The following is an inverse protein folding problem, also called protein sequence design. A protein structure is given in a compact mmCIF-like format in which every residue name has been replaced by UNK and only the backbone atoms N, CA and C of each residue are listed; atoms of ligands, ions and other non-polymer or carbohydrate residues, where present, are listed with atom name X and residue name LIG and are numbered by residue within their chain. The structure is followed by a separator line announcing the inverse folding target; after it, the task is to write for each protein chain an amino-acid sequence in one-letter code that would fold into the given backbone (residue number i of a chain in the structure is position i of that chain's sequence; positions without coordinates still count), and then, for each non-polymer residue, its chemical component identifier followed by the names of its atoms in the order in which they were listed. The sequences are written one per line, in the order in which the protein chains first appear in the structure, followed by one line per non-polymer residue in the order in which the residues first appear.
data_IF_413265253038
#
_entry.id   IF_413265253038
#
_cell.length_a   1.000
_cell.length_b   1.000
_cell.length_c   1.000
_cell.angle_alpha   90.00
_cell.angle_beta   90.00
_cell.angle_gamma   90.00
#
_symmetry.space_group_name_H-M   'P 1'
#
loop_
_entity.id
_entity.type
_entity.pdbx_description
1 polymer ?
#
# COMPACT_ATOMS: atom_id res chain seq x y z
N UNK A 1 40.55 36.53 20.53
CA UNK A 1 40.25 37.38 18.85
C UNK A 1 38.94 36.56 18.48
N UNK A 2 38.01 37.65 18.28
CA UNK A 2 36.75 37.22 17.71
C UNK A 2 36.70 37.52 16.00
N UNK A 3 36.89 36.35 15.67
CA UNK A 3 37.27 36.26 13.68
C UNK A 3 35.15 36.77 13.47
N UNK A 4 35.33 37.01 12.27
CA UNK A 4 33.30 37.03 11.77
C UNK A 4 33.27 35.54 11.26
N UNK A 5 34.07 34.52 11.01
CA UNK A 5 33.42 33.67 10.70
C UNK A 5 33.00 32.65 12.18
N UNK A 6 33.62 33.10 13.49
CA UNK A 6 33.38 32.54 14.68
C UNK A 6 31.75 33.07 14.89
N UNK A 7 31.89 34.37 14.77
CA UNK A 7 30.33 34.67 14.95
C UNK A 7 29.50 34.15 13.54
N UNK A 8 29.90 34.24 12.77
CA UNK A 8 29.10 33.45 11.68
C UNK A 8 28.70 31.75 12.28
N UNK A 9 29.61 31.09 12.63
CA UNK A 9 29.25 29.99 13.34
C UNK A 9 28.27 29.97 14.57
N UNK A 10 28.41 30.97 15.24
CA UNK A 10 27.34 31.01 16.83
C UNK A 10 25.89 31.59 16.10
N UNK A 11 25.51 32.33 15.28
CA UNK A 11 24.21 32.70 14.49
C UNK A 11 24.13 31.55 13.95
N UNK A 12 24.65 30.69 12.78
CA UNK A 12 24.41 29.38 12.32
C UNK A 12 23.60 28.31 13.38
N UNK A 13 24.69 28.09 14.02
CA UNK A 13 24.81 27.34 15.30
C UNK A 13 22.90 27.59 16.39
N UNK A 14 22.82 28.72 16.70
CA UNK A 14 22.11 29.41 17.34
C UNK A 14 20.50 29.10 16.50
N UNK A 15 20.41 29.57 14.77
CA UNK A 15 19.60 29.47 14.23
C UNK A 15 19.22 27.56 13.84
N UNK A 16 19.87 26.90 13.43
CA UNK A 16 19.84 25.83 13.49
C UNK A 16 18.92 25.32 14.85
N UNK A 17 20.06 25.87 16.35
CA UNK A 17 18.70 25.12 17.37
C UNK A 17 17.84 25.94 17.66
N UNK A 18 17.45 26.61 17.12
CA UNK A 18 15.94 27.45 17.20
C UNK A 18 14.58 26.35 16.29
N UNK A 19 15.38 26.47 15.12
CA UNK A 19 14.68 25.57 14.02
C UNK A 19 14.54 23.90 14.57
N UNK A 20 15.64 23.73 15.61
CA UNK A 20 15.73 21.87 15.72
C UNK A 20 14.46 22.07 17.10
N UNK A 21 14.48 23.03 17.68
CA UNK A 21 13.07 23.16 18.92
C UNK A 21 11.94 22.95 18.27
N UNK A 22 11.96 24.22 17.36
CA UNK A 22 10.37 24.41 16.88
C UNK A 22 10.26 23.24 15.99
N UNK A 23 10.60 22.49 15.09
CA UNK A 23 10.45 21.24 14.43
C UNK A 23 10.37 20.51 15.92
N UNK A 24 11.05 19.91 16.73
CA UNK A 24 10.23 19.31 17.81
C UNK A 24 8.50 19.56 18.52
N UNK A 25 8.35 20.75 18.83
CA UNK A 25 7.21 21.52 18.59
C UNK A 25 6.08 20.99 18.03
N UNK A 26 6.22 21.18 16.82
CA UNK A 26 5.51 20.91 15.71
C UNK A 26 5.29 19.44 15.46
N UNK A 27 6.30 18.60 15.28
CA UNK A 27 6.45 16.71 15.51
C UNK A 27 5.26 16.77 16.72
N UNK A 28 5.76 16.99 17.74
CA UNK A 28 4.75 16.39 19.28
C UNK A 28 3.41 17.01 19.11
N UNK A 29 2.92 18.29 19.02
CA UNK A 29 1.74 18.62 18.62
C UNK A 29 0.94 17.80 17.68
N UNK A 30 1.67 17.41 16.31
CA UNK A 30 1.24 16.06 15.69
C UNK A 30 0.88 14.55 16.40
N UNK A 31 1.09 14.33 17.52
CA UNK A 31 1.10 13.28 18.25
C UNK A 31 -0.36 13.89 18.75
N UNK A 32 -0.89 15.08 19.36
CA UNK A 32 -1.71 15.29 20.07
C UNK A 32 -3.29 15.11 19.17
N UNK A 33 -3.21 15.13 17.82
CA UNK A 33 -4.01 15.12 16.53
C UNK A 33 -4.90 13.67 16.84
N UNK A 34 -5.99 13.50 16.99
CA UNK A 34 -6.48 11.54 16.39
C UNK A 34 -6.82 11.36 15.62
N UNK A 35 -6.13 10.29 15.00
CA UNK A 35 -6.38 9.66 13.87
C UNK A 35 -6.95 8.44 14.18
N UNK A 36 -8.04 8.37 13.52
CA UNK A 36 -9.05 6.84 13.35
C UNK A 36 -9.30 6.07 11.83
N UNK A 37 -8.47 5.59 11.06
CA UNK A 37 -8.07 5.45 9.63
C UNK A 37 -8.98 4.22 9.75
N UNK A 38 -9.74 4.29 8.55
CA UNK A 38 -10.91 2.86 8.47
C UNK A 38 -10.90 2.56 6.97
N UNK A 39 -10.79 1.22 7.10
CA UNK A 39 -10.84 0.52 5.66
C UNK A 39 -11.58 -0.76 5.21
N UNK A 40 -11.98 -1.27 4.04
CA UNK A 40 -12.51 -2.21 3.44
C UNK A 40 -11.70 -2.55 2.66
N UNK A 41 -11.30 -3.65 1.80
CA UNK A 41 -11.14 -4.57 1.05
C UNK A 41 -11.90 -5.62 0.02
N UNK A 42 -12.15 -6.18 -0.82
CA UNK A 42 -13.30 -6.92 -1.40
C UNK A 42 -12.52 -7.33 -2.88
N UNK A 43 -12.03 -9.00 -3.16
CA UNK A 43 -11.99 -9.31 -4.38
C UNK A 43 -12.76 -9.17 -5.08
N UNK A 44 -12.83 -8.64 -6.02
CA UNK A 44 -13.71 -8.67 -7.35
C UNK A 44 -13.60 -9.53 -8.58
N UNK A 45 -12.33 -9.84 -8.99
CA UNK A 45 -12.19 -10.76 -10.11
C UNK A 45 -10.61 -11.62 -9.98
N UNK A 46 -10.99 -12.59 -10.01
CA UNK A 46 -9.75 -13.24 -9.67
C UNK A 46 -9.01 -13.96 -11.27
N UNK A 47 -8.09 -14.15 -11.42
CA UNK A 47 -7.42 -14.48 -12.54
C UNK A 47 -6.19 -15.09 -13.04
N UNK A 48 -5.91 -16.60 -12.93
CA UNK A 48 -4.69 -17.14 -12.99
C UNK A 48 -4.24 -17.56 -14.57
N UNK A 49 -2.87 -17.01 -14.54
CA UNK A 49 -2.34 -16.99 -16.58
C UNK A 49 -1.25 -17.69 -16.07
N UNK A 50 -0.93 -18.51 -17.24
CA UNK A 50 0.37 -19.22 -17.29
C UNK A 50 1.88 -18.71 -18.32
N UNK A 51 2.44 -18.00 -17.92
CA UNK A 51 3.33 -16.77 -19.29
C UNK A 51 4.82 -16.34 -18.66
N UNK A 52 5.28 -15.39 -19.23
CA UNK A 52 6.02 -14.86 -18.59
C UNK A 52 5.82 -13.48 -17.39
N UNK A 53 6.12 -13.62 -16.50
CA UNK A 53 5.93 -12.58 -15.85
C UNK A 53 6.66 -11.82 -16.19
N UNK A 54 7.68 -11.09 -16.26
CA UNK A 54 8.43 -9.97 -16.72
C UNK A 54 9.15 -10.48 -17.90
N UNK A 55 9.69 -9.32 -18.80
CA UNK A 55 9.85 -9.69 -20.27
C UNK A 55 11.41 -9.98 -20.46
N UNK A 56 12.06 -10.20 -19.28
CA UNK A 56 13.30 -10.81 -19.66
C UNK A 56 13.53 -12.46 -18.46
N UNK A 57 12.61 -12.77 -17.92
CA UNK A 57 12.22 -13.91 -17.29
C UNK A 57 12.14 -15.16 -18.20
N UNK A 58 13.52 -15.87 -18.48
CA UNK A 58 13.44 -16.47 -19.01
C UNK A 58 12.65 -17.94 -18.87
N UNK A 59 11.81 -17.98 -17.86
CA UNK A 59 11.07 -19.19 -17.03
C UNK A 59 9.69 -18.82 -17.37
N UNK A 60 8.57 -20.19 -17.67
CA UNK A 60 7.44 -19.91 -17.84
C UNK A 60 6.65 -19.57 -16.59
N UNK A 61 6.16 -19.49 -16.06
CA UNK A 61 5.47 -19.43 -14.34
C UNK A 61 4.13 -18.75 -14.44
N UNK A 62 3.30 -19.12 -13.57
CA UNK A 62 1.96 -18.96 -13.30
C UNK A 62 1.82 -17.65 -12.73
N UNK A 63 1.38 -16.68 -12.92
CA UNK A 63 0.89 -15.21 -12.02
C UNK A 63 -0.59 -15.07 -11.95
N UNK A 64 -0.89 -14.57 -10.87
CA UNK A 64 -2.48 -14.21 -10.22
C UNK A 64 -2.27 -12.52 -10.90
N UNK A 65 -4.01 -12.59 -11.14
CA UNK A 65 -4.10 -11.12 -11.63
C UNK A 65 -5.11 -11.11 -10.41
N UNK A 66 -5.33 -10.04 -9.54
CA UNK A 66 -6.28 -10.19 -8.26
C UNK A 66 -6.77 -8.56 -8.65
N UNK A 67 -7.60 -8.78 -9.34
CA UNK A 67 -9.02 -7.36 -9.09
C UNK A 67 -10.12 -7.07 -7.49
N UNK A 68 -10.25 -6.25 -7.62
CA UNK A 68 -10.38 -5.86 -6.05
C UNK A 68 -11.34 -4.33 -5.79
N UNK A 69 -12.22 -4.36 -5.15
CA UNK A 69 -13.06 -3.25 -4.76
C UNK A 69 -12.07 -2.43 -3.18
N UNK A 70 -11.77 -1.58 -3.28
CA UNK A 70 -11.41 -0.86 -1.95
C UNK A 70 -11.92 0.52 -1.52
N UNK A 71 -12.58 0.66 0.00
CA UNK A 71 -13.27 1.85 -0.02
C UNK A 71 -12.52 2.12 1.73
N UNK A 72 -11.47 3.04 2.02
CA UNK A 72 -11.04 3.53 2.75
C UNK A 72 -11.12 4.78 3.31
N UNK A 73 -11.40 5.33 4.37
CA UNK A 73 -11.20 6.28 4.84
C UNK A 73 -9.72 6.58 5.54
N UNK A 74 -8.91 7.42 4.75
CA UNK A 74 -7.64 8.00 5.39
C UNK A 74 -7.97 9.47 6.00
N UNK A 75 -9.27 10.48 5.60
CA UNK A 75 -8.70 11.80 5.99
C UNK A 75 -8.30 12.38 7.52
N UNK A 76 -8.77 11.49 8.28
CA UNK A 76 -7.62 11.16 9.47
C UNK A 76 -6.36 11.25 9.98
N UNK A 77 -5.76 11.19 8.72
CA UNK A 77 -4.16 10.83 8.81
C UNK A 77 -3.69 12.09 8.02
N UNK A 78 -4.55 13.10 7.49
CA UNK A 78 -4.14 14.64 7.11
C UNK A 78 -4.46 15.42 8.15
N UNK A 79 -3.10 15.76 8.48
CA UNK A 79 -3.12 16.75 9.76
C UNK A 79 -2.25 17.62 8.99
N UNK A 80 -1.78 18.89 9.75
CA UNK A 80 -1.64 19.98 8.92
C UNK A 80 0.44 19.56 8.76
N UNK A 81 0.76 18.61 9.42
CA UNK A 81 2.33 17.58 9.43
C UNK A 81 2.27 17.10 8.39
N UNK A 82 1.46 16.36 8.11
CA UNK A 82 1.28 15.42 7.11
C UNK A 82 1.71 15.97 5.66
N UNK A 83 3.14 15.36 5.09
CA UNK A 83 3.44 15.58 3.39
C UNK A 83 2.68 14.62 2.86
N UNK A 84 2.55 13.36 3.21
CA UNK A 84 1.83 12.55 2.15
C UNK A 84 1.67 11.06 2.74
N UNK A 85 0.42 10.52 2.34
CA UNK A 85 -0.31 9.29 3.11
C UNK A 85 0.21 8.59 1.85
N UNK A 86 1.15 6.94 1.96
CA UNK A 86 1.69 5.77 0.67
C UNK A 86 0.32 4.67 1.40
N UNK A 87 -0.36 4.49 0.46
CA UNK A 87 -1.67 3.50 1.08
C UNK A 87 -1.14 2.34 -0.74
N UNK A 88 -0.85 0.56 0.59
CA UNK A 88 -0.67 -0.06 -0.68
C UNK A 88 -1.60 -0.79 -0.19
N UNK A 89 -1.61 -2.12 -1.26
CA UNK A 89 -2.32 -3.64 -0.94
C UNK A 89 -1.82 -4.50 -1.32
N UNK A 90 -1.56 -5.41 -0.30
CA UNK A 90 -1.06 -6.60 -0.02
C UNK A 90 -1.50 -7.84 -0.48
N UNK A 91 -1.12 -8.54 -0.98
CA UNK A 91 -1.52 -10.70 -1.11
C UNK A 91 -1.49 -10.63 -0.40
N UNK A 92 -1.70 -11.81 0.95
CA UNK A 92 -0.83 -12.70 2.14
C UNK A 92 -1.67 -14.14 1.96
N UNK A 93 -0.31 -14.92 1.36
CA UNK A 93 -0.95 -16.51 1.63
C UNK A 93 0.35 -17.52 2.16
N UNK A 94 -0.29 -18.17 2.93
CA UNK A 94 0.49 -19.43 2.94
C UNK A 94 0.85 -20.73 2.61
N UNK A 95 2.60 -20.89 2.63
CA UNK A 95 2.96 -21.97 2.04
C UNK A 95 2.66 -23.17 2.60
N UNK A 96 1.78 -24.48 1.70
CA UNK A 96 1.62 -25.53 2.79
C UNK A 96 2.64 -26.47 3.15
N UNK A 97 3.69 -26.28 3.02
CA UNK A 97 4.70 -27.44 3.34
C UNK A 97 5.59 -27.30 4.59
N UNK A 98 5.52 -26.45 5.65
CA UNK A 98 5.68 -26.44 6.79
C UNK A 98 5.43 -27.07 7.85
N UNK A 99 4.32 -27.81 7.69
CA UNK A 99 4.03 -28.84 8.27
C UNK A 99 4.37 -30.62 8.48
N UNK A 100 5.76 -30.20 8.50
CA UNK A 100 6.78 -31.60 8.23
C UNK A 100 7.86 -31.66 9.08
N UNK A 101 6.50 -32.60 10.76
CA UNK A 101 7.46 -32.85 11.92
C UNK A 101 8.50 -31.78 12.33
N UNK A 102 7.92 -30.93 13.53
CA UNK A 102 8.48 -30.05 14.62
C UNK A 102 7.83 -29.87 15.69
N UNK A 103 7.38 -30.54 17.09
CA UNK A 103 6.61 -29.81 18.06
C UNK A 103 6.46 -28.75 18.76
N UNK A 104 5.60 -28.13 18.76
CA UNK A 104 4.87 -26.94 18.74
C UNK A 104 5.10 -26.78 20.49
N UNK A 105 6.49 -25.98 20.80
CA UNK A 105 6.60 -26.04 22.52
C UNK A 105 5.38 -24.69 22.71
N UNK A 106 4.73 -25.34 23.72
CA UNK A 106 4.21 -24.69 24.21
C UNK A 106 4.74 -23.72 25.48
N UNK A 107 5.04 -22.35 25.08
CA UNK A 107 6.05 -21.56 26.06
C UNK A 107 6.19 -20.20 25.58
N UNK A 108 6.48 -19.64 24.10
CA UNK A 108 6.75 -18.44 23.76
C UNK A 108 5.35 -17.77 22.83
N UNK A 109 4.31 -17.14 23.70
CA UNK A 109 3.57 -17.03 22.77
C UNK A 109 3.46 -15.40 22.49
N UNK A 110 4.88 -14.81 21.66
CA UNK A 110 4.52 -14.34 20.71
C UNK A 110 3.82 -14.90 19.13
N UNK A 111 2.81 -14.73 19.18
CA UNK A 111 2.04 -15.09 18.03
C UNK A 111 1.78 -14.57 16.49
N UNK A 112 3.05 -14.11 16.28
CA UNK A 112 3.79 -13.65 14.96
C UNK A 112 5.63 -13.81 15.23
N UNK A 113 5.59 -14.72 15.02
CA UNK A 113 6.85 -15.86 14.19
C UNK A 113 6.29 -16.45 12.41
N UNK A 114 6.83 -15.58 11.99
CA UNK A 114 6.68 -16.13 10.40
C UNK A 114 6.54 -17.48 10.29
N UNK A 115 5.59 -18.28 10.49
CA UNK A 115 4.85 -19.78 9.64
C UNK A 115 4.79 -19.55 7.74
N UNK A 116 5.95 -19.45 7.75
CA UNK A 116 6.29 -19.03 5.90
C UNK A 116 4.81 -17.99 5.16
N UNK A 117 4.72 -17.25 5.73
CA UNK A 117 4.05 -16.38 4.93
C UNK A 117 4.08 -15.39 3.29
N UNK A 118 3.77 -15.38 2.75
CA UNK A 118 4.17 -14.97 1.53
C UNK A 118 2.90 -13.66 1.21
N UNK A 119 4.25 -12.19 1.17
CA UNK A 119 3.20 -10.99 1.26
C UNK A 119 3.96 -10.40 -0.34
N UNK A 120 2.75 -10.14 -0.88
CA UNK A 120 3.40 -9.68 -2.36
C UNK A 120 2.35 -8.03 -2.21
N UNK A 121 2.97 -6.91 -2.66
CA UNK A 121 1.97 -5.95 -2.92
C UNK A 121 1.47 -5.82 -3.85
N UNK A 122 -0.48 -5.57 -4.52
CA UNK A 122 -0.58 -6.02 -5.63
C UNK A 122 -0.89 -4.40 -6.34
N UNK A 123 -0.76 -3.29 -5.17
CA UNK A 123 -1.07 -1.91 -5.52
C UNK A 123 -0.59 -0.94 -5.19
N UNK A 124 -0.12 0.33 -5.30
CA UNK A 124 -0.06 1.61 -4.01
C UNK A 124 -0.51 2.58 -4.71
N UNK A 125 -0.76 3.55 -4.10
CA UNK A 125 -1.24 4.93 -4.50
C UNK A 125 -0.24 6.14 -3.37
N UNK A 126 0.02 6.71 -3.27
CA UNK A 126 0.47 7.99 -2.98
C UNK A 126 -0.53 8.85 -3.02
N UNK A 127 -1.08 9.60 -1.91
CA UNK A 127 -1.84 10.95 -1.34
C UNK A 127 -0.70 11.51 -0.87
N UNK A 128 -0.72 12.89 -1.84
CA UNK A 128 -0.16 14.03 -1.03
C UNK A 128 -0.98 14.88 -0.12
N UNK A 129 -0.75 15.74 0.30
CA UNK A 129 -1.46 17.28 1.20
C UNK A 129 -1.88 18.21 0.05
N UNK A 130 -3.08 19.03 0.20
CA UNK A 130 -3.45 20.21 -0.68
C UNK A 130 -2.14 21.19 -0.93
N UNK A 131 -1.26 21.17 -0.14
CA UNK A 131 -0.03 22.33 -0.23
C UNK A 131 1.14 21.67 -1.23
N UNK A 132 0.90 20.43 -0.95
CA UNK A 132 2.19 19.70 -1.85
C UNK A 132 1.54 18.96 -3.10
N UNK A 133 0.50 19.37 -4.02
CA UNK A 133 -0.42 18.38 -4.67
C UNK A 133 0.14 19.31 -6.17
N UNK A 134 1.75 18.58 -6.46
CA UNK A 134 1.89 18.59 -8.05
C UNK A 134 1.84 20.06 -8.83
N UNK A 135 2.48 21.02 -8.30
CA UNK A 135 2.32 22.73 -9.24
C UNK A 135 3.18 22.48 -10.30
N UNK A 136 3.80 21.65 -10.79
CA UNK A 136 4.97 21.25 -11.96
C UNK A 136 4.51 21.16 -13.24
N UNK A 137 3.51 21.06 -13.53
CA UNK A 137 2.57 20.98 -14.63
C UNK A 137 1.26 21.88 -14.77
N UNK A 138 1.04 23.14 -13.55
CA UNK A 138 0.10 24.08 -13.80
C UNK A 138 0.70 25.49 -14.08
N UNK A 139 0.20 26.06 -15.34
CA UNK A 139 0.69 26.82 -15.89
C UNK A 139 0.02 28.02 -14.85
N UNK A 140 1.18 29.82 -14.70
CA UNK A 140 1.72 30.79 -13.58
C UNK A 140 -0.07 31.26 -13.42
N UNK A 141 -1.18 31.07 -14.11
CA UNK A 141 -2.51 31.54 -14.10
C UNK A 141 -3.47 30.69 -13.24
N UNK A 142 -3.11 29.43 -14.01
CA UNK A 142 -3.75 28.40 -12.76
C UNK A 142 -3.17 28.34 -11.62
N UNK A 143 -1.82 27.92 -11.36
CA UNK A 143 -1.26 27.96 -10.37
C UNK A 143 -1.29 29.45 -9.51
N UNK A 144 -1.54 30.81 -9.44
CA UNK A 144 -2.20 31.52 -9.10
C UNK A 144 -3.33 31.75 -8.58
N UNK A 145 -4.25 31.45 -9.45
CA UNK A 145 -5.49 30.87 -9.07
C UNK A 145 -5.95 29.51 -8.18
N UNK A 146 -5.28 28.92 -7.76
CA UNK A 146 -5.18 27.75 -7.17
C UNK A 146 -4.32 27.71 -5.77
N UNK A 147 -3.31 29.02 -6.12
CA UNK A 147 -2.79 29.85 -4.70
C UNK A 147 -3.42 30.04 -3.88
N UNK A 148 -4.13 31.39 -4.48
CA UNK A 148 -5.41 32.14 -3.96
C UNK A 148 -6.52 31.53 -3.26
N UNK A 149 -6.99 29.94 -3.97
CA UNK A 149 -7.96 29.53 -3.44
C UNK A 149 -7.72 28.64 -2.68
N UNK A 150 -6.23 28.51 -2.31
CA UNK A 150 -5.38 27.39 -1.05
C UNK A 150 -5.16 28.21 0.32
N UNK A 151 -5.25 29.58 -0.40
CA UNK A 151 -5.16 30.17 0.72
C UNK A 151 -6.36 30.82 1.93
N UNK A 152 -5.97 29.94 3.09
CA UNK A 152 -6.66 30.08 4.63
C UNK A 152 -8.25 28.70 4.07
N UNK A 153 -7.64 27.90 3.21
CA UNK A 153 -8.33 26.54 3.36
C UNK A 153 -7.10 25.56 4.13
N UNK A 154 -8.07 24.79 4.84
CA UNK A 154 -7.69 23.74 5.72
C UNK A 154 -7.49 23.34 4.94
N UNK A 155 -7.12 21.39 5.39
CA UNK A 155 -7.09 20.31 4.77
C UNK A 155 -8.51 20.19 4.42
N UNK A 156 -8.43 19.75 2.79
CA UNK A 156 -9.91 19.27 2.09
C UNK A 156 -10.21 18.21 2.96
N UNK A 157 -11.58 17.90 3.80
CA UNK A 157 -12.01 16.82 4.55
C UNK A 157 -12.22 15.56 3.30
N UNK A 158 -12.40 15.70 2.20
CA UNK A 158 -13.10 14.22 1.21
C UNK A 158 -11.29 13.85 1.03
N UNK A 159 -10.07 14.79 1.37
CA UNK A 159 -9.07 14.13 1.33
C UNK A 159 -8.58 13.10 1.60
N UNK A 160 -8.26 11.83 1.39
CA UNK A 160 -7.64 10.50 1.60
C UNK A 160 -9.02 9.71 2.23
N UNK A 161 -10.02 9.78 1.26
CA UNK A 161 -11.27 9.32 1.04
C UNK A 161 -11.04 8.60 -0.42
N UNK A 162 -10.88 7.14 -0.32
CA UNK A 162 -11.05 6.38 -1.66
C UNK A 162 -12.35 5.45 -1.73
N UNK A 163 -12.89 5.80 -2.85
CA UNK A 163 -13.64 4.82 -3.47
C UNK A 163 -13.28 4.31 -4.82
N UNK A 164 -12.45 3.21 -4.58
CA UNK A 164 -12.04 2.15 -6.01
C UNK A 164 -13.02 1.35 -6.05
N UNK A 165 -13.53 0.93 -7.44
CA UNK A 165 -14.33 -0.07 -7.87
C UNK A 165 -13.45 -0.77 -8.90
N UNK A 166 -13.58 -2.41 -8.76
CA UNK A 166 -12.95 -3.06 -9.48
C UNK A 166 -11.58 -2.77 -10.43
N UNK A 167 -10.73 -2.59 -9.57
CA UNK A 167 -9.42 -1.60 -9.67
C UNK A 167 -8.42 -2.78 -10.06
N UNK A 168 -7.47 -2.73 -11.13
CA UNK A 168 -6.80 -3.65 -11.90
C UNK A 168 -5.73 -3.31 -10.94
N UNK A 169 -4.79 -4.48 -10.24
CA UNK A 169 -3.52 -4.79 -9.54
C UNK A 169 -2.38 -3.88 -10.29
N UNK A 170 -1.60 -3.06 -10.07
CA UNK A 170 -0.49 -2.71 -10.69
C UNK A 170 0.81 -4.15 -10.69
N UNK A 171 0.75 -4.76 -9.70
CA UNK A 171 1.59 -5.72 -10.18
C UNK A 171 1.09 -7.29 -9.84
N UNK A 172 1.57 -8.12 -10.60
CA UNK A 172 1.30 -9.64 -10.82
C UNK A 172 1.78 -10.43 -9.65
N UNK A 173 1.17 -11.57 -8.99
CA UNK A 173 1.51 -12.17 -7.60
C UNK A 173 2.02 -13.46 -8.64
N UNK A 174 3.17 -13.79 -8.16
CA UNK A 174 4.10 -14.97 -8.80
C UNK A 174 4.33 -15.71 -7.34
N UNK A 175 4.47 -16.81 -7.55
CA UNK A 175 4.49 -18.21 -6.31
C UNK A 175 5.92 -18.41 -6.38
N UNK A 176 7.05 -18.40 -5.22
CA UNK A 176 8.27 -19.09 -5.18
C UNK A 176 8.49 -20.44 -6.15
N UNK A 177 7.59 -21.22 -5.65
CA UNK A 177 7.48 -22.90 -6.65
C UNK A 177 6.90 -22.32 -8.02
N UNK A 178 6.47 -21.47 -8.98
CA UNK A 178 6.57 -21.18 -10.01
C UNK A 178 5.30 -21.37 -10.21
N UNK A 179 3.96 -21.64 -9.35
CA UNK A 179 2.57 -22.57 -9.71
C UNK A 179 1.59 -21.59 -8.28
N UNK A 180 1.18 -20.52 -8.83
CA UNK A 180 -0.08 -20.29 -7.25
C UNK A 180 -1.37 -20.43 -7.43
N UNK A 181 -1.89 -21.16 -8.60
CA UNK A 181 -3.16 -21.97 -8.32
C UNK A 181 -3.03 -23.35 -7.33
N UNK A 182 -2.35 -23.61 -6.74
CA UNK A 182 -2.39 -24.37 -5.86
C UNK A 182 -2.07 -24.01 -4.43
N UNK A 183 -2.29 -22.30 -4.08
CA UNK A 183 -2.39 -21.93 -3.24
C UNK A 183 -3.56 -21.76 -3.10
N UNK A 184 -4.10 -22.97 -1.51
CA UNK A 184 -5.48 -22.69 -0.97
C UNK A 184 -6.08 -21.42 -0.63
N UNK A 185 -5.47 -20.57 -0.06
CA UNK A 185 -5.75 -19.30 0.73
C UNK A 185 -5.19 -17.95 0.42
N UNK A 186 -5.77 -17.05 -0.11
CA UNK A 186 -5.41 -15.89 0.26
C UNK A 186 -6.15 -14.78 0.91
N UNK A 187 -5.64 -14.22 1.20
CA UNK A 187 -6.05 -12.63 1.65
C UNK A 187 -6.04 -11.32 1.19
N UNK A 188 -6.49 -10.42 0.83
CA UNK A 188 -6.14 -8.82 1.10
C UNK A 188 -6.25 -8.27 1.87
N UNK A 189 -4.81 -7.23 2.33
CA UNK A 189 -4.77 -6.58 3.16
C UNK A 189 -4.48 -4.89 3.10
N UNK A 190 -5.03 -4.34 3.57
CA UNK A 190 -4.68 -2.42 3.46
C UNK A 190 -3.92 -2.21 4.34
N UNK A 191 -2.53 -1.47 3.83
CA UNK A 191 -1.55 -1.19 4.62
C UNK A 191 -1.60 0.44 4.35
N UNK A 192 -1.38 1.56 5.48
CA UNK A 192 -0.97 2.93 5.29
C UNK A 192 0.63 3.11 5.58
N UNK A 193 1.09 4.61 5.16
CA UNK A 193 2.53 5.07 5.67
C UNK A 193 2.50 6.40 5.64
N UNK A 194 2.43 6.87 6.85
CA UNK A 194 2.16 8.70 6.93
C UNK A 194 3.42 9.30 7.27
N UNK A 195 3.85 9.89 6.27
CA UNK A 195 5.27 10.80 6.11
C UNK A 195 4.72 12.01 6.65
N UNK A 196 5.25 12.70 7.33
CA UNK A 196 5.17 13.59 7.83
C UNK A 196 6.37 14.77 7.39
N UNK A 197 5.98 16.16 7.45
CA UNK A 197 7.02 17.41 7.18
C UNK A 197 7.93 17.36 7.68
N UNK A 198 8.07 17.28 9.48
CA UNK A 198 9.25 17.36 10.38
C UNK A 198 8.45 16.47 11.50
N UNK A 199 9.19 15.21 11.83
CA UNK A 199 8.88 14.31 12.58
C UNK A 199 9.10 12.73 12.27
N UNK A 200 8.40 11.80 13.05
CA UNK A 200 9.13 10.31 12.91
C UNK A 200 7.79 9.91 11.83
N UNK A 201 8.44 8.93 11.24
CA UNK A 201 7.64 8.06 10.31
C UNK A 201 6.51 7.17 11.15
N UNK A 202 5.36 7.06 10.78
CA UNK A 202 4.52 6.24 11.41
C UNK A 202 3.51 5.59 9.98
N UNK A 203 3.23 4.29 10.27
CA UNK A 203 2.58 3.23 9.54
C UNK A 203 1.44 1.99 10.28
N UNK A 204 0.72 1.71 9.90
CA UNK A 204 -0.22 0.73 10.51
C UNK A 204 0.02 0.49 11.98
N UNK A 205 -0.72 1.22 12.55
CA UNK A 205 -0.92 1.41 14.15
C UNK A 205 -2.05 -0.57 14.72
N UNK A 206 -1.16 -1.30 15.35
CA UNK A 206 -1.73 -2.09 16.18
C UNK A 206 -2.03 -1.87 17.34
N UNK A 207 -2.74 -2.64 17.72
CA UNK A 207 -3.81 -2.35 19.17
C UNK A 207 -2.64 -2.98 20.06
N UNK A 208 -1.92 -2.31 21.10
CA UNK A 208 -1.03 -2.46 22.04
C UNK A 208 -2.01 -2.79 23.04
N UNK A 209 -1.15 -3.36 24.77
CA UNK A 209 -1.35 -3.55 25.73
C UNK A 209 -1.84 -2.87 26.80
N UNK A 210 -2.30 -1.35 26.22
CA UNK A 210 -2.77 -0.66 26.97
C UNK A 210 -1.30 0.08 27.79
N UNK A 211 -0.18 -0.15 27.62
CA UNK A 211 1.31 0.54 28.03
C UNK A 211 1.70 1.49 27.65
N UNK A 212 1.81 2.69 28.26
CA UNK A 212 2.65 4.05 27.89
C UNK A 212 3.56 3.67 26.83
N UNK A 213 4.70 2.64 27.47
CA UNK A 213 5.80 2.69 26.08
C UNK A 213 5.37 1.84 25.19
N UNK A 214 4.84 0.51 25.05
CA UNK A 214 4.42 -0.23 24.30
C UNK A 214 3.37 0.67 22.66
N UNK A 215 3.17 1.65 23.73
CA UNK A 215 1.95 2.93 22.77
C UNK A 215 3.08 3.85 21.97
N UNK A 216 4.38 4.46 22.88
CA UNK A 216 4.44 5.95 22.66
C UNK A 216 5.88 5.66 21.58
N UNK A 217 6.33 3.83 21.85
CA UNK A 217 7.52 3.40 21.29
C UNK A 217 7.20 1.90 20.74
N UNK A 218 6.21 1.72 19.55
CA UNK A 218 5.40 0.15 19.64
C UNK A 218 6.69 -0.73 18.91
N UNK A 219 6.46 -1.82 19.76
CA UNK A 219 7.37 -3.01 18.70
C UNK A 219 7.15 -3.07 17.32
N UNK A 220 5.85 -2.92 16.79
CA UNK A 220 5.27 -2.74 15.22
C UNK A 220 4.37 -1.39 15.08
N UNK A 221 5.24 -0.82 13.76
CA UNK A 221 4.26 0.27 13.49
C UNK A 221 4.97 1.65 13.49
N UNK A 222 6.06 2.01 13.83
CA UNK A 222 6.62 2.96 14.00
C UNK A 222 6.61 4.32 15.48
N UNK A 223 6.29 5.35 14.98
CA UNK A 223 5.65 6.32 16.03
C UNK A 223 4.17 6.01 15.90
N UNK A 224 3.68 6.23 17.43
CA UNK A 224 2.36 6.10 18.07
C UNK A 224 1.63 7.01 18.86
N UNK A 225 -0.26 7.41 19.14
CA UNK A 225 -0.28 8.27 19.67
C UNK A 225 -1.56 7.82 19.93
N UNK A 226 -2.00 8.22 21.24
CA UNK A 226 -2.87 7.70 22.55
C UNK A 226 -4.44 8.38 21.85
N UNK A 227 -4.29 8.17 20.92
CA UNK A 227 -5.57 8.96 19.85
C UNK A 227 -5.14 8.45 18.55
N UNK A 228 -4.07 8.06 18.28
CA UNK A 228 -4.15 6.90 17.21
C UNK A 228 -4.63 5.77 17.22
N UNK A 229 -5.36 5.21 16.44
CA UNK A 229 -6.09 4.05 16.47
C UNK A 229 -5.47 3.03 15.35
N UNK A 230 -5.55 1.31 15.98
CA UNK A 230 -5.43 0.56 14.22
C UNK A 230 -6.26 0.81 13.76
N UNK A 231 -6.16 0.12 12.29
CA UNK A 231 -7.23 0.53 11.22
C UNK A 231 -8.28 -0.33 11.14
N UNK A 232 -9.34 0.18 11.33
CA UNK A 232 -10.55 -0.30 11.57
C UNK A 232 -10.45 -0.90 9.99
N UNK A 233 -10.91 -2.13 10.45
CA UNK A 233 -10.80 -3.29 8.83
C UNK A 233 -9.46 -3.45 7.87
N UNK A 234 -9.40 -3.27 6.82
CA UNK A 234 -8.59 -3.22 6.22
C UNK A 234 -7.90 -4.66 5.72
N UNK A 235 -8.80 -5.89 6.15
CA UNK A 235 -8.54 -6.83 5.90
C UNK A 235 -9.38 -7.45 4.94
N UNK A 236 -9.48 -8.30 3.96
CA UNK A 236 -10.69 -9.37 3.14
C UNK A 236 -10.88 -11.14 3.43
N UNK A 237 -12.32 -10.83 3.43
CA UNK A 237 -12.37 -13.19 3.82
C UNK A 237 -11.22 -13.25 2.44
N UNK A 238 -10.86 -14.46 3.27
CA UNK A 238 -9.96 -15.53 2.70
C UNK A 238 -10.48 -15.70 1.33
N UNK A 239 -9.89 -16.44 0.48
CA UNK A 239 -10.51 -16.66 -1.17
C UNK A 239 -9.64 -17.56 -1.86
N UNK A 240 -10.01 -18.26 -2.47
CA UNK A 240 -8.80 -19.39 -3.16
C UNK A 240 -8.83 -18.60 -4.75
N UNK A 241 -7.61 -19.00 -5.47
CA UNK A 241 -7.15 -18.63 -6.68
C UNK A 241 -7.85 -19.95 -7.55
N UNK A 242 -8.44 -18.95 -8.94
CA UNK A 242 -9.33 -20.09 -9.65
C UNK A 242 -8.24 -21.02 -10.62
N UNK A 243 -8.46 -21.72 -10.92
CA UNK A 243 -7.82 -22.88 -11.89
C UNK A 243 -7.01 -22.34 -13.06
N UNK A 244 -5.89 -22.79 -13.58
CA UNK A 244 -5.27 -21.62 -14.62
C UNK A 244 -5.92 -21.31 -15.93
N UNK A 245 -6.29 -20.04 -16.62
CA UNK A 245 -6.82 -19.89 -17.59
C UNK A 245 -6.31 -20.37 -18.83
N UNK A 246 -6.78 -21.71 -19.43
CA UNK A 246 -6.45 -22.76 -20.42
C UNK A 246 -6.11 -23.66 -20.36
N UNK A 247 -6.36 -24.75 -18.68
CA UNK A 247 -5.95 -25.47 -18.35
C UNK A 247 -7.15 -26.32 -19.16
N UNK A 248 -8.22 -26.25 -19.31
CA UNK A 248 -9.54 -26.96 -19.44
C UNK A 248 -9.48 -27.47 -20.59
N UNK A 249 -9.44 -28.59 -21.24
CA UNK A 249 -10.17 -29.67 -22.08
C UNK A 249 -9.59 -29.73 -24.10
N UNK A 250 -8.45 -30.57 -23.30
CA UNK A 250 -8.24 -31.44 -24.87
C UNK A 250 -9.10 -32.59 -24.25
N UNK A 251 -9.68 -33.04 -25.05
CA UNK A 251 -11.06 -33.87 -25.33
C UNK A 251 -12.51 -33.83 -24.93
N UNK A 252 -13.14 -33.07 -25.70
CA UNK A 252 -14.31 -34.06 -25.92
C UNK A 252 -14.70 -34.03 -27.38
N UNK A 253 -14.50 -35.02 -28.38
CA UNK A 253 -15.54 -34.41 -29.86
C UNK A 253 -16.49 -35.09 -29.82
N UNK A 254 -17.11 -34.31 -30.60
CA UNK A 254 -18.42 -34.70 -31.43
C UNK A 254 -18.51 -33.45 -32.73
N UNK A 255 -18.15 -33.87 -33.65
CA UNK A 255 -18.04 -33.06 -34.89
C UNK A 255 -19.38 -32.46 -35.48
N UNK A 256 -19.41 -31.49 -36.05
CA UNK A 256 -20.03 -31.16 -37.23
C UNK A 256 -19.48 -30.26 -38.17
N UNK A 257 -19.46 -30.84 -39.27
CA UNK A 257 -18.58 -29.96 -40.51
C UNK A 257 -19.15 -28.54 -41.13
N UNK A 258 -18.09 -27.65 -41.69
CA UNK A 258 -18.28 -27.00 -42.00
C UNK A 258 -17.26 -26.19 -43.41
N UNK A 259 -16.91 -26.83 -44.01
CA UNK A 259 -16.32 -26.55 -45.39
C UNK A 259 -16.40 -25.07 -45.93
N UNK A 260 -15.37 -24.42 -45.68
CA UNK A 260 -15.37 -22.99 -46.01
C UNK A 260 -13.99 -22.22 -46.69
N UNK A 261 -14.05 -21.97 -47.80
CA UNK A 261 -12.77 -22.31 -48.97
C UNK A 261 -12.24 -20.97 -49.00
N UNK A 262 -10.55 -20.69 -48.62
CA UNK A 262 -10.62 -19.81 -48.87
C UNK A 262 -11.03 -18.45 -50.49
N UNK A 263 -10.81 -17.57 -50.54
CA UNK A 263 -10.60 -16.68 -51.26
C UNK A 263 -9.69 -15.19 -50.87
N UNK A 264 -8.54 -15.10 -51.24
CA UNK A 264 -8.39 -13.86 -51.60
C UNK A 264 -8.53 -13.23 -52.28
N UNK A 265 -9.02 -11.68 -52.33
CA UNK A 265 -9.00 -10.78 -53.62
C UNK A 265 -8.00 -9.83 -52.97
N UNK A 266 -7.41 -9.65 -54.08
CA UNK A 266 -6.04 -8.65 -54.50
C UNK A 266 -6.66 -7.83 -54.99
N UNK A 267 -7.04 -6.39 -54.35
CA UNK A 267 -7.06 -4.66 -55.25
C UNK A 267 -6.27 -4.14 -55.65
N UNK A 268 -5.46 -4.60 -56.87
CA UNK A 268 -4.97 -2.85 -57.38
C UNK A 268 -5.94 -2.10 -58.11
N UNK A 269 -6.16 -0.47 -57.64
CA UNK A 269 -6.31 0.31 -58.36
C UNK A 269 -6.43 1.72 -57.67
#
# INVERSE_FOLDING_TARGET
MYSSLTRLQNVFGFFTSVITVVGCLIAATDLLHARTPSASVRPAGLQVVRGRPHYYSKKKEEYAVVRFHLDADLSSLFTWNTKQVFVYVTAEWTDRQTNGNGTATEGDADADAPGSENVAVIWDKIITSPSSDHLANLGPTTLRKLKKSAAGKTVDPSRGILHIKNQKPKYQITHPSGKIAETDVVHLRVHYNVQPWIGMLSWNQYAGDGGFASWLLPRRGGAGSPRWQPLAGGESAAFALPAVAGSNGEGSGSGSGGSGSRSRSNKKN
#
